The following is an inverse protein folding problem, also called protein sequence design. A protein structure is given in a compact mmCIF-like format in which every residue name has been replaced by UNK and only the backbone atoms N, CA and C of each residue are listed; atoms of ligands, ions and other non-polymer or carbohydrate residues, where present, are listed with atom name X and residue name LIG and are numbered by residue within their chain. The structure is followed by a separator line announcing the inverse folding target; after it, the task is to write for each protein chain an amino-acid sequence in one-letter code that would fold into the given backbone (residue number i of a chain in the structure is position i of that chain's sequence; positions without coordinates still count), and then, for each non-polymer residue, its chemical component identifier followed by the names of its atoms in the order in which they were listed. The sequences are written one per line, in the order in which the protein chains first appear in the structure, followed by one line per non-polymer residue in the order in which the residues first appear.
data_IF_061278953560
#
_entry.id   IF_061278953560
#
_cell.length_a   1.000
_cell.length_b   1.000
_cell.length_c   1.000
_cell.angle_alpha   90.00
_cell.angle_beta   90.00
_cell.angle_gamma   90.00
#
_symmetry.space_group_name_H-M   'P 1'
#
loop_
_entity.id
_entity.type
_entity.pdbx_description
1 polymer ?
#
# COMPACT_ATOMS: atom_id res chain seq x y z
N UNK A 1 -10.57 -1.39 1.92
CA UNK A 1 -10.07 -2.37 1.30
C UNK A 1 -9.24 -1.03 0.46
N UNK A 2 -7.86 -1.51 -0.01
CA UNK A 2 -7.11 -0.25 -0.73
C UNK A 2 -6.85 -0.85 -2.03
N UNK A 3 -7.21 0.33 -3.20
CA UNK A 3 -6.30 -0.48 -4.61
C UNK A 3 -5.32 -0.47 -4.89
N UNK A 4 -4.96 -1.37 -5.74
CA UNK A 4 -3.76 -1.89 -5.72
C UNK A 4 -3.30 -2.44 -7.58
N UNK A 5 -1.75 -1.61 -7.48
CA UNK A 5 -1.02 -1.87 -8.68
C UNK A 5 -0.84 -3.34 -9.31
N UNK A 6 -1.45 -3.65 -9.79
CA UNK A 6 -1.25 -5.12 -10.47
C UNK A 6 -0.90 -5.11 -12.12
N UNK A 7 -0.08 -5.17 -12.44
CA UNK A 7 0.25 -4.95 -13.97
C UNK A 7 0.10 -6.62 -15.01
N UNK A 8 -0.54 -6.43 -15.93
CA UNK A 8 -0.54 -6.86 -16.83
C UNK A 8 0.50 -8.28 -17.03
N UNK A 9 1.73 -7.45 -17.66
CA UNK A 9 2.90 -8.76 -17.65
C UNK A 9 3.84 -7.76 -16.46
N UNK A 10 5.37 -8.30 -16.25
CA UNK A 10 6.34 -8.55 -15.12
C UNK A 10 5.67 -7.86 -13.43
N UNK A 11 6.92 -7.25 -13.13
CA UNK A 11 6.57 -7.62 -11.34
C UNK A 11 5.94 -5.36 -11.02
N UNK A 12 5.37 -5.48 -10.29
CA UNK A 12 5.16 -4.08 -9.70
C UNK A 12 5.59 -3.13 -9.58
N UNK A 13 7.26 -3.62 -9.35
CA UNK A 13 8.18 -3.18 -8.52
C UNK A 13 8.88 -2.34 -10.02
N UNK A 14 9.13 -3.52 -11.35
CA UNK A 14 9.64 -2.94 -12.58
C UNK A 14 8.33 -1.46 -13.22
N UNK A 15 7.26 -2.46 -12.82
CA UNK A 15 6.61 -1.06 -13.23
C UNK A 15 6.57 0.54 -12.80
N UNK A 16 6.83 0.07 -11.69
CA UNK A 16 6.91 1.46 -10.59
C UNK A 16 8.46 2.39 -10.85
N UNK A 17 9.58 1.64 -11.18
CA UNK A 17 10.35 1.93 -11.36
C UNK A 17 10.79 2.98 -13.10
N UNK A 18 9.37 1.82 -13.76
CA UNK A 18 9.31 2.86 -15.00
C UNK A 18 8.65 3.68 -15.54
N UNK A 19 7.67 3.85 -14.37
CA UNK A 19 6.43 4.96 -14.57
C UNK A 19 6.20 5.43 -13.54
N UNK A 20 6.61 5.49 -12.79
CA UNK A 20 6.81 6.26 -11.44
C UNK A 20 8.29 7.22 -10.66
N UNK A 21 8.20 8.16 -10.07
CA UNK A 21 9.25 8.46 -9.45
C UNK A 21 9.28 8.60 -8.39
N UNK A 22 10.55 7.66 -7.47
CA UNK A 22 10.87 7.41 -5.96
C UNK A 22 10.85 9.04 -5.40
N UNK A 23 9.91 8.52 -3.92
CA UNK A 23 9.91 9.59 -3.48
C UNK A 23 10.32 9.08 -1.55
N UNK A 24 11.67 10.00 -1.29
CA UNK A 24 12.03 10.01 -0.11
C UNK A 24 11.36 10.29 1.11
N UNK A 25 10.49 11.73 1.00
CA UNK A 25 9.58 11.99 1.97
C UNK A 25 8.44 12.34 1.58
N UNK A 26 7.22 11.47 1.58
CA UNK A 26 5.88 11.29 0.66
C UNK A 26 5.27 12.50 1.65
N UNK A 27 4.37 13.40 1.18
CA UNK A 27 3.45 14.20 1.36
C UNK A 27 2.45 14.46 1.01
N UNK A 28 1.23 14.40 1.59
CA UNK A 28 -0.01 14.70 1.14
C UNK A 28 -0.25 16.16 1.29
N UNK A 29 -1.34 17.31 0.20
CA UNK A 29 -1.50 16.23 -1.20
C UNK A 29 -0.57 16.21 -1.99
N UNK A 30 -0.75 15.20 -3.21
CA UNK A 30 0.51 14.89 -3.90
C UNK A 30 0.62 16.26 -4.50
N UNK A 31 2.14 16.09 -5.56
CA UNK A 31 1.75 17.03 -7.01
C UNK A 31 0.33 17.15 -7.85
N UNK A 32 0.07 18.18 -8.69
CA UNK A 32 -0.72 18.07 -9.69
C UNK A 32 -0.38 17.48 -10.65
N UNK A 33 -1.70 16.42 -10.85
CA UNK A 33 -1.73 15.12 -11.85
C UNK A 33 -0.55 14.19 -11.40
N UNK A 34 -0.64 14.18 -10.50
CA UNK A 34 0.19 13.02 -9.82
C UNK A 34 -0.22 12.37 -8.86
N UNK A 35 -0.20 10.45 -8.52
CA UNK A 35 -0.97 10.07 -7.66
C UNK A 35 0.07 9.35 -6.84
N UNK A 36 0.66 9.23 -5.09
CA UNK A 36 0.64 8.26 -4.53
C UNK A 36 0.96 7.20 -4.62
N UNK A 37 2.26 6.23 -4.98
CA UNK A 37 2.02 4.86 -4.54
C UNK A 37 2.78 4.55 -3.37
N UNK A 38 2.34 3.59 -2.30
CA UNK A 38 3.35 2.74 -0.93
C UNK A 38 3.33 1.50 -1.88
N UNK A 39 4.79 0.65 -1.72
CA UNK A 39 5.31 -0.23 -2.40
C UNK A 39 5.56 -1.02 -1.08
N UNK A 40 5.17 -1.88 -0.07
CA UNK A 40 4.92 -2.53 1.02
C UNK A 40 5.69 -3.95 0.42
N UNK A 41 6.60 -4.13 1.34
CA UNK A 41 7.11 -5.54 1.44
C UNK A 41 6.75 -6.29 2.26
N UNK A 42 6.13 -7.40 2.26
CA UNK A 42 5.15 -8.08 2.98
C UNK A 42 6.49 -9.47 3.49
N UNK A 43 7.06 -9.51 2.69
CA UNK A 43 7.95 -11.01 3.19
C UNK A 43 7.96 -11.79 1.89
N UNK A 44 7.21 -12.37 1.35
CA UNK A 44 7.10 -13.39 0.21
C UNK A 44 6.46 -12.91 -0.63
N UNK A 45 5.79 -11.65 -0.94
CA UNK A 45 5.44 -10.86 -1.78
C UNK A 45 5.26 -9.56 -1.58
N UNK A 46 5.23 -8.45 -2.38
CA UNK A 46 5.08 -7.39 -1.79
C UNK A 46 3.69 -6.38 -2.51
N UNK A 47 3.55 -5.16 -2.04
CA UNK A 47 1.88 -4.70 -2.20
C UNK A 47 2.17 -3.12 -3.04
N UNK A 48 1.58 -3.00 -4.14
CA UNK A 48 2.34 -1.61 -4.59
C UNK A 48 0.24 -1.06 -4.65
N UNK A 49 -0.01 -0.17 -3.31
CA UNK A 49 -0.68 0.35 -2.94
C UNK A 49 -1.38 1.65 -3.46
N UNK A 50 -2.48 2.09 -4.17
CA UNK A 50 -2.65 3.56 -4.37
C UNK A 50 -3.05 4.56 -3.69
N UNK A 51 -2.46 5.20 -3.00
CA UNK A 51 -2.83 6.15 -2.06
C UNK A 51 -3.73 7.49 -2.66
N UNK A 52 -5.02 7.40 -2.92
CA UNK A 52 -5.93 8.44 -3.47
C UNK A 52 -6.45 9.16 -2.58
N UNK A 53 -6.39 9.41 -1.44
CA UNK A 53 -7.03 10.21 -0.73
C UNK A 53 -6.15 10.23 0.79
N UNK A 54 -6.26 10.97 2.20
CA UNK A 54 -5.20 11.55 2.84
C UNK A 54 -5.36 10.53 4.09
N UNK A 55 -7.15 9.63 4.06
CA UNK A 55 -6.91 8.51 5.01
C UNK A 55 -5.85 7.78 4.68
N UNK A 56 -5.87 6.95 3.26
CA UNK A 56 -4.62 6.03 2.87
C UNK A 56 -3.69 6.54 3.36
N UNK A 57 -3.55 8.04 3.04
CA UNK A 57 -2.15 8.37 3.32
C UNK A 57 -1.61 8.10 4.49
N UNK A 58 -2.44 8.44 5.50
CA UNK A 58 -2.41 8.11 6.83
C UNK A 58 -2.39 6.61 7.71
N UNK A 59 -3.05 5.85 6.73
CA UNK A 59 -3.15 4.27 7.25
C UNK A 59 -1.80 3.99 6.77
N UNK A 60 -0.68 4.20 5.12
CA UNK A 60 -0.32 3.55 4.75
C UNK A 60 1.52 4.41 5.86
N UNK A 61 1.25 5.15 6.11
CA UNK A 61 2.56 5.93 7.23
C UNK A 61 2.38 5.71 8.50
N UNK A 62 0.50 4.95 9.18
CA UNK A 62 1.02 4.38 10.36
C UNK A 62 1.52 2.93 11.02
N UNK A 63 2.14 2.94 12.24
CA UNK A 63 3.11 2.06 12.42
C UNK A 63 2.15 0.63 12.08
N UNK A 64 3.22 -0.75 11.79
CA UNK A 64 2.61 -2.13 11.39
C UNK A 64 2.55 -2.15 13.31
N UNK A 65 1.00 -3.45 13.38
CA UNK A 65 0.99 -3.88 14.71
C UNK A 65 2.19 -4.74 15.38
N UNK A 66 2.57 -3.99 16.97
CA UNK A 66 3.64 -4.68 17.73
C UNK A 66 3.15 -6.27 17.98
N UNK A 67 3.81 -7.19 18.34
CA UNK A 67 3.64 -8.50 18.61
C UNK A 67 2.56 -8.85 20.00
N UNK A 68 2.56 -7.49 20.66
CA UNK A 68 1.62 -7.62 21.84
C UNK A 68 -0.05 -7.15 21.19
N UNK A 69 0.38 -6.45 20.32
CA UNK A 69 -1.76 -6.37 19.58
C UNK A 69 -1.60 -7.32 18.77
N UNK A 70 -0.87 -8.31 18.26
CA UNK A 70 -1.02 -9.29 17.63
C UNK A 70 -1.38 -10.50 18.32
N UNK A 71 -1.45 -10.05 19.51
CA UNK A 71 -1.32 -11.71 20.43
C UNK A 71 -2.55 -10.93 20.97
N UNK A 72 -2.96 -10.03 21.22
CA UNK A 72 -4.12 -10.13 21.74
C UNK A 72 -5.24 -9.89 21.00
N UNK A 73 -5.13 -9.44 19.66
CA UNK A 73 -6.21 -9.78 18.67
C UNK A 73 -6.56 -11.27 17.49
N UNK A 74 -5.57 -11.92 18.08
CA UNK A 74 -5.21 -13.52 18.25
C UNK A 74 -6.09 -14.26 18.88
N UNK A 75 -5.90 -14.07 20.29
CA UNK A 75 -6.58 -14.31 21.89
C UNK A 75 -7.92 -14.03 21.45
N UNK A 76 -8.46 -12.64 21.21
CA UNK A 76 -9.95 -12.16 20.80
C UNK A 76 -10.62 -12.94 19.60
N UNK A 77 -9.68 -13.12 18.51
CA UNK A 77 -10.43 -13.99 17.54
C UNK A 77 -10.80 -15.66 17.77
N UNK A 78 -9.58 -15.91 18.62
CA UNK A 78 -9.59 -17.66 19.01
C UNK A 78 -10.63 -17.91 19.78
N UNK A 79 -11.15 -16.74 20.60
CA UNK A 79 -12.47 -16.55 21.35
C UNK A 79 -13.39 -16.93 20.77
N UNK A 80 -13.38 -16.63 19.84
CA UNK A 80 -14.70 -16.22 18.86
C UNK A 80 -14.99 -17.54 17.79
N UNK A 81 -13.58 -18.53 17.84
CA UNK A 81 -13.81 -19.91 17.44
C UNK A 81 -12.92 -19.61 15.77
N UNK A 82 -12.57 -18.15 15.65
CA UNK A 82 -11.87 -17.87 14.24
C UNK A 82 -10.60 -18.23 14.12
N UNK A 83 -9.68 -18.78 13.45
CA UNK A 83 -8.67 -18.93 13.68
C UNK A 83 -7.58 -17.94 12.97
N UNK A 84 -6.81 -17.55 13.50
CA UNK A 84 -6.14 -16.37 12.69
C UNK A 84 -4.58 -16.98 12.34
N UNK A 85 -4.21 -16.60 10.93
CA UNK A 85 -3.20 -16.44 10.52
C UNK A 85 -2.38 -15.03 10.30
N UNK A 86 -1.06 -15.08 10.93
CA UNK A 86 -0.10 -13.97 11.13
C UNK A 86 0.88 -14.07 10.25
N UNK A 87 1.11 -12.71 9.57
CA UNK A 87 2.18 -12.69 8.21
C UNK A 87 2.49 -11.13 8.71
N UNK A 88 4.26 -11.23 8.99
CA UNK A 88 4.94 -10.10 9.64
C UNK A 88 3.66 -9.31 10.75
N UNK A 89 5.09 -9.78 11.76
CA UNK A 89 4.68 -8.33 13.27
C UNK A 89 5.92 -7.94 14.38
N UNK A 90 5.64 -6.84 14.19
CA UNK A 90 6.82 -6.86 15.45
C UNK A 90 7.81 -5.60 15.06
N UNK A 91 7.98 -5.29 13.81
CA UNK A 91 8.47 -4.71 12.90
C UNK A 91 7.93 -3.58 11.96
N UNK A 92 7.99 -2.84 11.26
CA UNK A 92 7.81 -1.91 10.49
C UNK A 92 7.90 -2.86 9.22
N UNK A 93 7.21 -2.81 8.57
CA UNK A 93 7.12 -3.58 6.85
C UNK A 93 7.85 -2.53 6.26
N UNK A 94 9.45 -2.55 5.21
CA UNK A 94 9.62 -1.79 4.54
C UNK A 94 8.71 -1.56 4.10
N UNK A 95 8.08 0.29 3.36
CA UNK A 95 7.72 0.94 2.78
C UNK A 95 8.34 1.67 1.75
N UNK A 96 8.08 1.61 0.61
CA UNK A 96 8.80 2.44 -0.56
C UNK A 96 7.88 3.47 -1.41
N UNK A 97 8.16 4.51 -1.41
CA UNK A 97 6.55 5.66 -2.22
C UNK A 97 7.00 5.85 -3.58
N UNK A 98 6.58 5.68 -4.51
CA UNK A 98 6.79 6.92 -5.68
C UNK A 98 5.38 7.69 -5.79
N UNK A 99 5.81 8.81 -6.71
CA UNK A 99 4.39 9.39 -7.59
C UNK A 99 4.52 8.93 -8.83
N UNK A 100 3.47 9.05 -9.21
CA UNK A 100 2.81 8.40 -10.79
C UNK A 100 2.26 9.20 -11.36
N UNK A 101 1.73 9.41 -12.61
CA UNK A 101 1.00 10.20 -13.36
C UNK A 101 -0.66 9.70 -12.78
N UNK A 102 -1.33 10.38 -12.69
CA UNK A 102 -2.51 10.11 -12.78
C UNK A 102 -3.26 9.07 -14.53
N UNK A 103 -3.21 9.27 -15.48
CA UNK A 103 -2.71 8.96 -16.55
C UNK A 103 -2.34 7.38 -17.01
N UNK A 104 -0.97 7.06 -15.86
CA UNK A 104 -0.62 5.41 -15.78
C UNK A 104 -1.23 4.80 -14.98
N UNK A 105 -1.77 5.68 -14.02
CA UNK A 105 -2.36 4.70 -12.72
C UNK A 105 -3.93 4.40 -13.54
N UNK A 106 -4.78 5.41 -14.36
CA UNK A 106 -5.85 4.61 -14.99
C UNK A 106 -5.60 3.81 -15.82
N UNK A 107 -4.64 3.62 -16.50
CA UNK A 107 -4.41 3.25 -17.79
C UNK A 107 -3.98 1.03 -16.93
N UNK A 108 -3.88 1.08 -15.86
CA UNK A 108 -2.96 -0.13 -15.40
C UNK A 108 -4.60 -0.68 -14.36
N UNK A 109 -5.10 0.22 -13.58
CA UNK A 109 -5.96 0.59 -12.68
C UNK A 109 -7.00 0.88 -13.05
N UNK A 110 -8.16 0.63 -13.87
CA UNK A 110 -9.24 1.84 -14.57
C UNK A 110 -10.25 1.93 -13.71
N UNK A 111 -10.39 1.11 -12.72
CA UNK A 111 -11.52 1.17 -11.66
C UNK A 111 -11.10 2.16 -10.66
N UNK A 112 -10.19 2.90 -10.57
CA UNK A 112 -9.74 4.00 -9.52
C UNK A 112 -10.24 5.31 -9.98
N UNK A 113 -10.16 5.15 -11.48
CA UNK A 113 -10.47 7.06 -12.34
C UNK A 113 -11.13 7.87 -11.38
N UNK A 114 -12.39 7.77 -11.02
CA UNK A 114 -13.28 8.24 -10.20
C UNK A 114 -13.26 8.53 -9.17
N UNK A 115 -12.26 7.94 -8.54
CA UNK A 115 -11.45 8.02 -7.30
C UNK A 115 -10.50 8.65 -6.74
N UNK A 116 -9.65 9.67 -8.25
CA UNK A 116 -8.39 10.26 -7.82
C UNK A 116 -8.54 11.70 -7.67
N UNK A 117 -7.30 12.47 -7.29
CA UNK A 117 -7.78 13.50 -6.86
C UNK A 117 -7.48 14.52 -8.18
#
# INVERSE_FOLDING_TARGET
MGDYINPPEGTKEDWLEENGELVAAPSWPPPADMVLVCLVDNGPFTAAAICYDEGEFSEFNAPDPTYEEVAELKARAEARGIKVVTAGCGEQRPRTWYVVSRKNIVEVCPDVAEMLP
#
